data_IF_343007749291
#
_entry.id   IF_343007749291
#
_cell.length_a   1.000
_cell.length_b   1.000
_cell.length_c   1.000
_cell.angle_alpha   90.00
_cell.angle_beta   90.00
_cell.angle_gamma   90.00
#
_symmetry.space_group_name_H-M   'P 1'
#
loop_
_entity.id
_entity.type
_entity.pdbx_description
1 polymer ?
#
# COMPACT_ATOMS: atom_id res chain seq x y z
N UNK A 1 19.25 -5.56 -7.85
CA UNK A 1 18.21 -4.57 -7.52
C UNK A 1 17.65 -4.52 -6.30
N UNK A 2 16.94 -3.52 -5.44
CA UNK A 2 16.50 -4.12 -4.44
C UNK A 2 14.93 -4.57 -4.45
N UNK A 3 15.11 -5.23 -3.46
CA UNK A 3 13.22 -6.06 -3.39
C UNK A 3 11.76 -4.59 -3.33
N UNK A 4 11.03 -4.73 -4.44
CA UNK A 4 10.16 -3.24 -4.01
C UNK A 4 8.38 -4.08 -3.18
N UNK A 5 8.24 -3.11 -1.68
CA UNK A 5 7.51 -3.90 -1.20
C UNK A 5 6.74 -1.90 -1.61
N UNK A 6 5.15 -2.05 -2.14
CA UNK A 6 4.27 -0.98 -2.63
C UNK A 6 3.19 -1.20 -1.51
N UNK A 7 2.42 -0.06 -1.28
CA UNK A 7 1.33 0.47 -0.13
C UNK A 7 0.55 0.14 -0.99
N UNK A 8 -0.86 -0.06 -0.60
CA UNK A 8 -2.13 0.16 -1.51
C UNK A 8 -2.85 1.12 -1.40
N UNK A 9 -3.02 1.90 -0.06
CA UNK A 9 -4.26 2.70 0.24
C UNK A 9 -3.54 4.41 -0.15
N UNK A 10 -3.63 5.05 -0.68
CA UNK A 10 -3.31 6.14 -1.41
C UNK A 10 -2.46 5.74 -2.40
N UNK A 11 -1.84 4.97 -2.64
CA UNK A 11 -0.73 4.37 -3.78
C UNK A 11 -1.31 3.46 -5.24
N UNK A 12 -2.21 2.06 -5.17
CA UNK A 12 -2.77 1.25 -5.77
C UNK A 12 -4.26 1.67 -5.76
N UNK A 13 -5.13 1.65 -4.48
CA UNK A 13 -6.16 1.99 -4.27
C UNK A 13 -6.42 3.46 -3.77
N UNK A 14 -7.73 4.13 -4.43
CA UNK A 14 -8.33 4.95 -4.21
C UNK A 14 -8.97 4.73 -2.65
N UNK A 15 -8.60 4.54 -1.60
CA UNK A 15 -9.05 4.76 0.00
C UNK A 15 -10.14 5.89 0.36
N UNK A 16 -9.09 7.64 0.13
CA UNK A 16 -9.94 8.47 0.66
C UNK A 16 -11.46 8.93 -0.12
N UNK A 17 -11.39 8.48 -1.61
CA UNK A 17 -12.62 8.74 -2.46
C UNK A 17 -13.88 7.93 -1.84
N UNK A 18 -13.20 6.15 -1.49
CA UNK A 18 -13.98 5.33 -1.30
C UNK A 18 -14.80 6.07 0.35
N UNK A 19 -13.76 6.38 1.01
CA UNK A 19 -14.47 6.88 2.27
C UNK A 19 -14.93 7.99 2.05
N UNK A 20 -14.72 9.41 1.22
CA UNK A 20 -15.63 10.35 1.33
C UNK A 20 -16.97 9.86 0.81
N UNK A 21 -17.15 8.89 -0.16
CA UNK A 21 -18.56 8.26 -0.72
C UNK A 21 -19.38 7.99 0.83
N UNK A 22 -18.69 7.38 1.52
CA UNK A 22 -19.25 6.88 2.98
C UNK A 22 -19.52 7.55 4.08
N UNK A 23 -18.86 8.95 4.09
CA UNK A 23 -18.91 9.61 4.91
C UNK A 23 -19.47 11.13 4.67
N UNK A 24 -18.86 11.73 3.52
CA UNK A 24 -19.11 12.68 3.14
C UNK A 24 -18.11 13.65 3.23
N UNK A 25 -16.86 13.13 4.07
CA UNK A 25 -15.85 13.70 4.80
C UNK A 25 -14.16 12.90 3.87
N UNK A 26 -13.56 13.96 4.05
CA UNK A 26 -12.13 13.13 4.67
C UNK A 26 -11.92 12.33 5.83
N UNK A 27 -11.08 11.21 5.58
CA UNK A 27 -11.53 10.15 6.22
C UNK A 27 -10.43 10.51 7.63
N UNK A 28 -9.68 11.50 7.13
CA UNK A 28 -8.70 12.31 8.67
C UNK A 28 -9.90 12.84 9.42
N UNK A 29 -11.26 13.06 8.86
CA UNK A 29 -11.73 14.31 10.03
C UNK A 29 -12.85 13.63 10.32
N UNK A 30 -13.68 12.28 9.93
CA UNK A 30 -14.46 11.36 10.92
C UNK A 30 -13.61 10.89 12.19
N UNK A 31 -14.46 10.81 13.69
CA UNK A 31 -14.06 10.69 14.40
C UNK A 31 -14.22 9.01 14.48
N UNK A 32 -13.52 8.54 15.38
CA UNK A 32 -13.32 7.08 15.73
C UNK A 32 -14.52 7.03 16.97
N UNK A 33 -15.11 5.67 16.89
CA UNK A 33 -14.99 4.31 16.35
C UNK A 33 -16.31 4.92 15.01
N UNK A 34 -16.71 6.01 14.62
CA UNK A 34 -17.85 5.70 13.17
C UNK A 34 -17.32 5.88 12.01
N UNK A 35 -15.32 6.15 12.11
CA UNK A 35 -14.89 6.16 11.13
C UNK A 35 -14.87 4.80 10.62
N UNK A 36 -14.60 3.83 10.88
CA UNK A 36 -14.10 2.28 10.40
C UNK A 36 -15.73 1.84 10.17
N UNK A 37 -16.52 1.82 11.50
CA UNK A 37 -17.59 1.51 11.96
C UNK A 37 -19.24 1.48 10.51
N UNK A 38 -18.92 2.77 9.75
CA UNK A 38 -19.60 2.72 8.58
C UNK A 38 -18.79 1.78 7.03
N UNK A 39 -17.57 1.82 7.39
CA UNK A 39 -16.44 1.40 6.37
C UNK A 39 -16.91 0.00 6.82
N UNK A 40 -17.27 -0.87 7.78
CA UNK A 40 -17.14 -1.95 8.16
C UNK A 40 -18.61 -2.74 8.10
N UNK A 41 -19.49 -1.30 8.03
CA UNK A 41 -20.83 -2.20 7.75
C UNK A 41 -21.19 -1.98 5.83
N UNK A 42 -20.21 -1.69 5.55
CA UNK A 42 -20.37 -1.59 3.49
C UNK A 42 -20.02 -3.02 3.01
N UNK A 43 -20.69 -3.94 2.69
CA UNK A 43 -20.20 -5.09 1.91
C UNK A 43 -19.17 -4.63 0.79
N UNK A 44 -18.53 -5.61 0.94
CA UNK A 44 -17.17 -5.56 -0.10
C UNK A 44 -16.48 -4.31 -0.20
N UNK A 45 -16.25 -3.17 0.73
CA UNK A 45 -16.14 -1.87 0.45
C UNK A 45 -14.67 -2.16 -0.48
N UNK A 46 -13.59 -2.50 0.73
CA UNK A 46 -12.28 -2.68 0.66
C UNK A 46 -11.60 -3.38 -1.40
N UNK A 47 -13.19 -4.59 -1.50
CA UNK A 47 -13.23 -4.80 -3.10
C UNK A 47 -13.11 -4.37 -4.05
N UNK A 48 -14.47 -3.40 -3.76
CA UNK A 48 -14.64 -2.21 -4.96
C UNK A 48 -13.93 -1.06 -5.14
N UNK A 49 -12.88 -0.85 -4.18
CA UNK A 49 -12.06 0.39 -4.02
C UNK A 49 -11.72 0.69 -5.81
N UNK A 50 -11.19 1.50 -6.27
CA UNK A 50 -10.75 2.38 -7.68
C UNK A 50 -9.80 2.22 -7.18
N UNK A 51 -8.91 2.31 -8.58
CA UNK A 51 -7.52 2.48 -8.61
C UNK A 51 -7.25 3.84 -8.14
N UNK A 52 -6.19 4.32 -7.56
CA UNK A 52 -5.81 5.48 -7.92
C UNK A 52 -5.47 5.99 -8.93
N UNK A 53 -5.44 7.04 -9.40
CA UNK A 53 -5.09 8.04 -10.68
C UNK A 53 -4.01 7.37 -11.21
N UNK A 54 -3.64 6.56 -12.35
CA UNK A 54 -2.84 6.37 -13.03
C UNK A 54 -1.72 5.23 -12.29
N UNK A 55 -1.98 4.62 -11.19
CA UNK A 55 -1.44 3.72 -10.54
C UNK A 55 -1.30 2.28 -11.66
N UNK A 56 -2.29 1.92 -12.49
CA UNK A 56 -2.13 0.83 -13.18
C UNK A 56 -0.77 0.99 -13.65
N UNK A 57 -0.64 2.28 -14.23
CA UNK A 57 0.97 2.28 -15.45
C UNK A 57 1.88 1.94 -14.22
N UNK A 58 1.64 2.23 -13.36
CA UNK A 58 2.92 1.78 -12.10
C UNK A 58 3.23 0.21 -11.65
N UNK A 59 1.77 -0.24 -11.33
CA UNK A 59 1.81 -1.48 -11.61
C UNK A 59 2.47 -2.29 -12.38
N UNK A 60 1.91 -1.85 -13.66
CA UNK A 60 2.27 -2.63 -15.13
C UNK A 60 3.92 -2.63 -15.29
N UNK A 61 4.67 -1.27 -14.70
CA UNK A 61 6.03 -1.02 -14.55
C UNK A 61 6.59 -1.88 -13.27
N UNK A 62 6.22 -2.18 -12.49
CA UNK A 62 6.74 -2.56 -11.47
C UNK A 62 6.69 -4.45 -11.46
N UNK A 63 5.68 -4.60 -12.44
CA UNK A 63 5.12 -6.33 -12.37
C UNK A 63 6.29 -7.10 -12.66
N UNK A 64 7.21 -6.88 -13.72
CA UNK A 64 8.54 -7.67 -14.42
C UNK A 64 9.05 -8.20 -12.81
N UNK A 65 9.40 -6.75 -12.41
CA UNK A 65 10.32 -7.08 -11.09
C UNK A 65 9.43 -7.58 -9.68
N UNK A 66 8.24 -8.21 -9.79
CA UNK A 66 7.75 -9.12 -8.91
C UNK A 66 7.58 -8.57 -7.24
N UNK A 67 7.38 -7.09 -7.32
CA UNK A 67 6.86 -6.75 -6.50
C UNK A 67 6.24 -7.37 -5.03
N UNK A 68 6.32 -7.33 -3.90
CA UNK A 68 5.80 -7.39 -2.53
C UNK A 68 4.82 -6.09 -2.47
N UNK A 69 3.47 -6.81 -2.04
CA UNK A 69 2.02 -5.38 -1.37
C UNK A 69 2.54 -5.34 -0.18
N UNK A 70 2.97 -4.38 0.32
CA UNK A 70 2.97 -4.31 1.94
C UNK A 70 1.95 -2.69 2.28
N UNK A 71 0.71 -3.40 2.78
CA UNK A 71 -0.17 -2.40 3.22
C UNK A 71 -0.85 -2.99 4.81
N UNK A 72 -1.72 -1.66 5.48
CA UNK A 72 -1.44 -1.66 6.79
C UNK A 72 -3.13 -2.15 7.29
N UNK A 73 -3.14 -3.01 7.89
CA UNK A 73 -4.50 -3.49 8.66
C UNK A 73 -4.67 -2.25 10.23
N UNK A 74 -5.87 -2.38 10.62
CA UNK A 74 -6.14 -2.29 11.82
C UNK A 74 -7.42 -2.95 12.56
N UNK A 75 -7.14 -2.90 13.40
CA UNK A 75 -8.03 -3.80 14.53
C UNK A 75 -9.48 -3.32 14.56
N UNK A 76 -9.78 -1.97 14.31
CA UNK A 76 -11.26 -1.29 14.21
C UNK A 76 -11.90 -1.47 13.16
N UNK A 77 -11.08 -2.05 11.65
CA UNK A 77 -11.45 -2.56 10.66
C UNK A 77 -11.48 -3.70 10.37
N UNK A 78 -12.07 -5.22 11.03
CA UNK A 78 -11.31 -6.10 10.68
C UNK A 78 -11.32 -6.84 8.99
N UNK A 79 -12.31 -6.39 8.12
CA UNK A 79 -12.30 -6.28 6.74
C UNK A 79 -11.69 -6.25 5.82
N UNK A 80 -10.74 -5.17 6.46
CA UNK A 80 -9.75 -4.76 5.52
C UNK A 80 -8.90 -5.35 5.11
N UNK A 81 -8.01 -6.62 5.83
CA UNK A 81 -7.18 -7.29 5.47
C UNK A 81 -7.68 -7.97 4.22
N UNK A 82 -8.79 -9.08 4.39
CA UNK A 82 -9.28 -9.95 3.38
C UNK A 82 -10.11 -9.20 2.52
N UNK A 83 -10.80 -7.85 2.61
CA UNK A 83 -10.78 -6.88 1.44
C UNK A 83 -9.63 -6.91 0.37
N UNK A 84 -8.98 -6.24 0.88
CA UNK A 84 -7.24 -6.06 0.16
C UNK A 84 -7.06 -7.20 -0.73
N UNK A 85 -7.20 -8.60 0.13
CA UNK A 85 -6.79 -9.58 -1.09
C UNK A 85 -7.04 -10.03 -1.83
N UNK A 86 -8.47 -9.78 -1.56
CA UNK A 86 -9.99 -9.89 -2.52
C UNK A 86 -9.47 -8.63 -3.98
N UNK A 87 -9.45 -7.89 -3.37
CA UNK A 87 -9.11 -6.65 -4.35
C UNK A 87 -7.86 -7.05 -5.58
N UNK A 88 -7.07 -7.08 -4.82
CA UNK A 88 -5.85 -7.89 -5.33
C UNK A 88 -5.92 -8.70 -6.15
N UNK A 89 -6.78 -9.92 -5.96
CA UNK A 89 -7.09 -11.23 -6.83
C UNK A 89 -7.59 -10.63 -7.90
N UNK A 90 -8.65 -9.38 -7.94
CA UNK A 90 -9.42 -9.10 -8.57
C UNK A 90 -8.92 -8.12 -10.04
N UNK A 91 -7.79 -7.32 -9.33
CA UNK A 91 -7.33 -6.28 -10.13
C UNK A 91 -6.05 -6.40 -10.86
N UNK A 92 -4.98 -7.18 -9.43
CA UNK A 92 -4.03 -7.05 -10.47
C UNK A 92 -3.34 -8.81 -10.66
N UNK A 93 -4.53 -9.28 -10.08
CA UNK A 93 -4.01 -11.23 -10.16
C UNK A 93 -3.74 -11.88 -9.37
N UNK A 94 -3.46 -13.32 -9.17
CA UNK A 94 -3.46 -14.36 -7.87
C UNK A 94 -1.77 -13.59 -7.44
N UNK A 95 -1.45 -13.16 -6.24
CA UNK A 95 -0.03 -13.04 -6.10
C UNK A 95 0.02 -14.43 -5.19
N UNK A 96 1.66 -14.65 -5.12
CA UNK A 96 1.90 -15.82 -4.07
C UNK A 96 1.62 -15.21 -3.05
N UNK A 97 1.54 -16.03 -1.68
CA UNK A 97 1.28 -15.43 -0.26
C UNK A 97 2.08 -14.58 0.11
N UNK A 98 3.58 -15.25 0.10
CA UNK A 98 4.61 -14.20 1.09
C UNK A 98 4.78 -13.17 0.50
N UNK A 99 4.20 -12.95 -1.03
CA UNK A 99 4.58 -11.57 -1.68
C UNK A 99 2.91 -10.36 -1.11
N UNK A 100 2.17 -11.06 0.10
CA UNK A 100 0.57 -9.99 0.33
C UNK A 100 1.22 -9.73 1.78
N UNK A 101 1.79 -8.86 2.18
CA UNK A 101 2.33 -8.36 3.38
C UNK A 101 1.04 -7.51 4.12
N UNK A 102 -0.02 -8.22 4.78
CA UNK A 102 -0.96 -7.36 5.07
C UNK A 102 -0.67 -7.38 6.60
N UNK A 103 -0.25 -6.66 7.22
CA UNK A 103 0.66 -6.37 8.75
C UNK A 103 -0.24 -4.98 9.36
N UNK A 104 -0.07 -4.28 10.29
CA UNK A 104 -0.13 -4.12 11.50
C UNK A 104 0.73 -2.43 11.25
N UNK A 105 0.18 -1.40 11.08
CA UNK A 105 1.59 -0.26 10.54
C UNK A 105 2.70 -0.38 10.85
N UNK A 106 2.65 -0.32 12.47
CA UNK A 106 4.15 -0.09 12.84
C UNK A 106 4.97 -1.44 12.87
N UNK A 107 4.60 -2.31 12.14
CA UNK A 107 5.33 -3.36 11.18
C UNK A 107 5.89 -3.23 10.21
N UNK A 108 5.51 -2.48 9.47
CA UNK A 108 6.26 -2.41 8.12
C UNK A 108 7.62 -2.27 8.39
N UNK A 109 8.57 -1.62 9.41
CA UNK A 109 9.49 -1.36 9.44
C UNK A 109 10.22 -2.76 9.59
N UNK A 110 9.85 -3.86 10.09
CA UNK A 110 10.56 -4.81 9.80
C UNK A 110 11.41 -5.26 8.84
N UNK A 111 10.41 -5.00 7.41
CA UNK A 111 10.59 -5.34 6.52
C UNK A 111 11.88 -4.74 5.42
N UNK A 112 12.46 -3.46 6.42
CA UNK A 112 12.97 -2.35 5.34
C UNK A 112 14.22 -2.51 5.07
N UNK A 113 14.58 -4.32 5.68
CA UNK A 113 15.63 -5.20 4.90
C UNK A 113 15.68 -6.65 4.59
N UNK A 114 16.12 -7.04 3.84
CA UNK A 114 16.14 -8.20 3.23
C UNK A 114 16.44 -9.23 4.48
N UNK A 115 15.60 -10.16 4.85
CA UNK A 115 15.78 -11.08 6.16
C UNK A 115 16.93 -11.88 6.02
N UNK A 116 17.35 -12.02 5.00
CA UNK A 116 18.89 -13.41 4.48
C UNK A 116 20.10 -12.61 3.99
N UNK A 117 19.91 -11.60 3.20
CA UNK A 117 21.03 -10.80 2.47
C UNK A 117 21.30 -9.71 3.38
N UNK A 118 20.18 -9.17 4.54
CA UNK A 118 20.00 -7.73 4.98
C UNK A 118 20.36 -6.69 4.11
N UNK A 119 20.05 -6.69 2.50
CA UNK A 119 20.29 -5.69 2.00
C UNK A 119 18.99 -4.89 1.67
N UNK A 120 19.01 -3.50 1.52
CA UNK A 120 17.86 -3.07 1.89
C UNK A 120 16.76 -3.06 0.73
N UNK A 121 15.77 -3.32 0.95
CA UNK A 121 14.04 -2.79 0.67
C UNK A 121 13.91 -1.44 0.26
N UNK A 122 13.17 -1.37 -0.79
CA UNK A 122 12.08 -0.08 -0.93
C UNK A 122 10.86 -0.61 -1.04
N UNK A 123 10.21 0.67 0.20
CA UNK A 123 8.85 0.76 0.23
C UNK A 123 8.78 2.60 -0.87
N UNK A 124 7.19 1.79 -1.13
CA UNK A 124 7.00 2.68 -1.58
C UNK A 124 5.56 3.16 -1.29
N UNK A 125 5.18 4.18 -0.35
CA UNK A 125 3.97 4.89 0.64
C UNK A 125 3.75 5.79 0.58
N UNK A 126 2.70 6.54 0.29
CA UNK A 126 2.20 7.95 0.09
C UNK A 126 2.20 8.14 1.57
N UNK A 127 2.34 7.43 3.00
CA UNK A 127 2.50 8.24 4.03
C UNK A 127 3.93 8.29 4.55
N UNK A 128 4.33 9.95 4.86
CA UNK A 128 5.95 10.31 5.05
C UNK A 128 6.39 9.75 6.57
N UNK A 129 5.35 9.04 7.20
CA UNK A 129 5.70 8.59 8.80
C UNK A 129 6.53 7.10 8.44
N UNK A 130 5.55 6.79 7.68
CA UNK A 130 6.43 5.12 7.20
C UNK A 130 7.41 4.91 6.45
N UNK A 131 7.66 6.20 5.61
CA UNK A 131 9.05 6.24 4.92
C UNK A 131 10.27 6.47 5.78
N UNK A 132 10.16 7.52 6.75
CA UNK A 132 10.61 7.85 7.88
C UNK A 132 11.52 6.60 8.80
N UNK A 133 10.21 6.18 8.72
CA UNK A 133 10.63 4.53 9.94
C UNK A 133 11.19 3.58 9.03
N UNK A 134 10.77 3.48 7.93
CA UNK A 134 11.66 2.81 6.97
C UNK A 134 13.17 2.79 6.62
N UNK A 135 13.19 3.82 6.45
CA UNK A 135 14.59 4.58 6.17
C UNK A 135 15.14 4.46 7.17
N UNK A 136 14.84 4.57 8.56
CA UNK A 136 15.36 4.56 9.73
C UNK A 136 16.06 2.95 9.96
N UNK A 137 15.30 2.21 9.68
CA UNK A 137 15.28 0.52 9.75
C UNK A 137 16.47 -0.03 8.68
N UNK A 138 16.76 1.33 7.56
CA UNK A 138 18.20 1.03 6.78
C UNK A 138 17.45 0.00 4.97
N UNK A 139 16.68 0.20 5.09
CA UNK A 139 15.57 0.26 3.69
C UNK A 139 15.26 1.84 3.13
N UNK A 140 15.14 1.75 1.90
CA UNK A 140 14.80 2.91 1.08
C UNK A 140 13.81 3.32 1.07
N UNK A 141 13.36 3.95 1.21
CA UNK A 141 11.94 4.54 1.04
C UNK A 141 11.62 6.13 -0.34
N UNK A 142 10.99 5.29 -0.62
CA UNK A 142 10.02 6.31 -2.06
C UNK A 142 8.70 6.97 -1.32
N UNK A 143 8.58 7.91 -1.06
CA UNK A 143 7.02 8.86 -0.79
C UNK A 143 6.50 8.72 -1.53
N UNK A 144 5.09 8.46 -2.40
CA UNK A 144 4.23 8.25 -3.50
C UNK A 144 3.97 9.83 -3.54
N UNK A 145 3.85 10.85 -4.04
CA UNK A 145 3.24 11.66 -4.64
C UNK A 145 2.92 12.09 -5.53
N UNK A 146 3.04 11.04 -7.03
CA UNK A 146 3.00 11.29 -8.08
C UNK A 146 3.30 9.61 -8.93
N UNK A 147 2.87 8.93 -9.38
CA UNK A 147 3.23 8.08 -10.23
C UNK A 147 4.39 8.22 -11.48
N UNK A 148 4.59 9.09 -11.83
CA UNK A 148 5.45 9.74 -13.02
C UNK A 148 7.04 10.34 -11.25
N UNK A 149 6.79 10.60 -10.59
CA UNK A 149 7.75 11.07 -9.58
C UNK A 149 8.25 9.63 -9.12
N UNK A 150 7.88 8.46 -9.18
CA UNK A 150 7.58 7.17 -8.10
C UNK A 150 8.41 6.27 -8.75
N UNK A 151 8.46 6.72 -10.79
CA UNK A 151 8.86 5.66 -11.66
C UNK A 151 10.34 6.47 -11.78
N UNK A 152 10.72 7.66 -11.91
CA UNK A 152 11.56 8.49 -12.25
C UNK A 152 12.79 8.22 -10.81
N UNK A 153 12.29 7.88 -9.66
CA UNK A 153 13.46 7.81 -8.16
C UNK A 153 13.53 6.03 -8.90
N UNK A 154 12.52 5.25 -9.05
CA UNK A 154 12.88 3.71 -9.27
C UNK A 154 13.61 3.50 -10.27
N UNK A 155 13.98 4.57 -11.50
CA UNK A 155 14.64 4.77 -12.78
C UNK A 155 16.18 4.93 -12.01
N UNK A 156 16.39 5.51 -10.94
CA UNK A 156 17.52 5.94 -10.61
C UNK A 156 18.22 4.58 -9.70
N UNK A 157 17.03 3.75 -9.34
CA UNK A 157 17.70 2.86 -8.42
C UNK A 157 17.86 1.47 -9.23
N UNK A 158 17.67 1.77 -10.52
CA UNK A 158 18.02 0.79 -12.28
C UNK A 158 17.37 0.17 -12.35
N UNK A 159 15.98 0.30 -12.03
CA UNK A 159 14.45 -0.12 -12.74
C UNK A 159 14.31 0.51 -14.24
N UNK A 160 14.51 -0.67 -14.95
CA UNK A 160 13.82 0.06 -16.05
C UNK A 160 12.96 -0.41 -17.39
#
# INVERSE_FOLDING_TARGET
MPHVYLDMDGVLVDLEKGAYKVHGANLSDVPKPERWDKINAIKDFWKNLEWMPGAKKMWDFLKPYSPSIMSAWTKHDPNSAGGKADWLKSHVGKLPRDRVNLVMRADKKRFAKDGRTKQPNVLIDDHPKNIGEWEANGGIGIHHTSVNGTIAKLKKLGFA
#
